data_IF_400343004102
#
_entry.id   IF_400343004102
#
_cell.length_a   1.000
_cell.length_b   1.000
_cell.length_c   1.000
_cell.angle_alpha   90.00
_cell.angle_beta   90.00
_cell.angle_gamma   90.00
#
_symmetry.space_group_name_H-M   'P 1'
#
loop_
_entity.id
_entity.type
_entity.pdbx_description
1 polymer ?
#
# COMPACT_ATOMS: atom_id res chain seq x y z
N UNK A 1 6.46 4.56 -24.23
CA UNK A 1 5.36 4.49 -23.54
C UNK A 1 6.13 4.42 -22.36
N UNK A 2 6.06 5.29 -21.15
CA UNK A 2 6.14 4.98 -19.74
C UNK A 2 4.79 3.90 -19.27
N UNK A 3 4.99 2.91 -19.11
CA UNK A 3 4.99 1.65 -18.48
C UNK A 3 4.77 1.89 -17.24
N UNK A 4 3.31 2.52 -16.97
CA UNK A 4 3.12 2.64 -14.97
C UNK A 4 2.96 1.69 -14.73
N UNK A 5 3.85 1.18 -13.22
CA UNK A 5 3.74 0.00 -12.80
C UNK A 5 2.76 -0.39 -11.86
N UNK A 6 1.81 -2.03 -12.40
CA UNK A 6 0.56 -2.40 -11.54
C UNK A 6 1.52 -2.68 -10.56
N UNK A 7 0.31 -2.48 -9.54
CA UNK A 7 0.95 -2.64 -7.29
C UNK A 7 -0.93 -2.77 -6.88
N UNK A 8 -0.55 -3.33 -5.93
CA UNK A 8 -1.45 -3.71 -4.63
C UNK A 8 -1.42 -2.60 -4.00
N UNK A 9 -2.58 -1.83 -3.74
CA UNK A 9 -2.51 -0.73 -2.83
C UNK A 9 -3.01 -1.07 -1.34
N UNK A 10 -2.27 -0.28 -0.57
CA UNK A 10 -2.55 -0.81 1.45
C UNK A 10 -2.89 0.56 1.53
N UNK A 11 -4.00 0.98 2.02
CA UNK A 11 -4.96 2.36 2.65
C UNK A 11 -4.66 1.92 3.84
N UNK A 12 -4.07 2.84 4.36
CA UNK A 12 -3.54 2.68 6.15
C UNK A 12 -4.29 3.43 6.95
N UNK A 13 -5.43 4.58 5.87
CA UNK A 13 -6.25 5.42 7.00
C UNK A 13 -7.60 5.52 5.95
N UNK A 14 -8.35 6.27 6.92
CA UNK A 14 -9.60 6.17 5.94
C UNK A 14 -9.01 7.58 4.81
N UNK A 15 -9.24 6.68 3.61
CA UNK A 15 -8.74 7.91 2.41
C UNK A 15 -9.58 7.91 1.06
N UNK A 16 -10.17 9.40 0.74
CA UNK A 16 -11.02 9.41 -0.19
C UNK A 16 -10.58 9.14 -1.48
N UNK A 17 -11.51 8.82 -2.30
CA UNK A 17 -11.13 8.31 -3.59
C UNK A 17 -10.15 9.18 -4.41
N UNK A 18 -10.39 10.17 -4.27
CA UNK A 18 -9.38 11.06 -5.17
C UNK A 18 -7.97 11.59 -4.56
N UNK A 19 -8.21 11.11 -3.17
CA UNK A 19 -6.26 10.89 -2.67
C UNK A 19 -5.66 9.65 -3.18
N UNK A 20 -6.64 8.54 -3.38
CA UNK A 20 -5.85 7.28 -3.65
C UNK A 20 -5.37 7.60 -5.27
N UNK A 21 -6.26 8.31 -6.24
CA UNK A 21 -5.99 8.61 -7.42
C UNK A 21 -4.61 9.26 -7.61
N UNK A 22 -4.72 10.28 -6.38
CA UNK A 22 -3.26 11.55 -6.37
C UNK A 22 -1.90 10.54 -6.32
N UNK A 23 -2.33 9.61 -5.52
CA UNK A 23 -1.09 8.86 -5.12
C UNK A 23 -0.61 8.06 -5.99
N UNK A 24 -1.89 8.05 -7.15
CA UNK A 24 -1.72 6.74 -8.23
C UNK A 24 -0.71 7.76 -9.66
N UNK A 25 -1.09 8.56 -9.61
CA UNK A 25 -0.89 9.73 -10.42
C UNK A 25 0.34 10.04 -10.39
N UNK A 26 0.95 10.70 -9.03
CA UNK A 26 2.30 11.15 -8.70
C UNK A 26 3.49 9.95 -8.43
N UNK A 27 3.22 9.05 -8.24
CA UNK A 27 3.96 7.75 -7.82
C UNK A 27 4.20 7.14 -9.40
N UNK A 28 3.64 7.44 -10.49
CA UNK A 28 3.45 6.34 -11.68
C UNK A 28 2.95 5.30 -11.71
N UNK A 29 2.08 4.83 -10.51
CA UNK A 29 1.67 3.51 -10.62
C UNK A 29 0.43 2.99 -11.18
N UNK A 30 0.01 2.32 -11.54
CA UNK A 30 -1.81 1.54 -11.22
C UNK A 30 -2.09 0.49 -10.15
N UNK A 31 -3.03 1.35 -9.49
CA UNK A 31 -3.74 0.32 -8.17
C UNK A 31 -4.64 -0.85 -8.80
N UNK A 32 -3.95 -1.85 -8.92
CA UNK A 32 -5.20 -2.91 -9.73
C UNK A 32 -6.02 -3.09 -8.48
N UNK A 33 -5.39 -3.33 -6.93
CA UNK A 33 -6.37 -3.87 -6.02
C UNK A 33 -6.04 -3.02 -4.72
N UNK A 34 -6.65 -3.05 -3.59
CA UNK A 34 -6.73 -2.13 -2.21
C UNK A 34 -7.04 -3.44 -1.40
N UNK A 35 -6.49 -2.95 0.11
CA UNK A 35 -6.25 -3.67 0.86
C UNK A 35 -6.21 -2.55 1.81
N UNK A 36 -7.88 -2.60 2.39
CA UNK A 36 -7.81 -1.72 3.54
C UNK A 36 -7.21 -2.22 4.92
N UNK A 37 -6.20 -1.38 5.60
CA UNK A 37 -5.86 -1.73 6.80
C UNK A 37 -6.44 -1.53 7.83
N UNK A 38 -6.59 -2.18 8.95
CA UNK A 38 -7.42 -1.93 10.18
C UNK A 38 -6.61 -2.21 11.19
N UNK A 39 -6.66 -0.83 12.07
CA UNK A 39 -5.38 -0.58 13.20
C UNK A 39 -6.22 -1.81 14.08
N UNK A 40 -7.05 -2.00 14.29
CA UNK A 40 -7.94 -2.87 15.39
C UNK A 40 -7.69 -4.58 14.86
N UNK A 41 -7.48 -4.62 13.67
CA UNK A 41 -7.27 -6.45 13.63
C UNK A 41 -5.45 -6.06 13.42
N UNK A 42 -4.94 -5.31 13.39
CA UNK A 42 -3.23 -5.44 13.94
C UNK A 42 -2.60 -6.02 12.82
N UNK A 43 -1.08 -6.08 12.47
CA UNK A 43 -0.29 -6.20 11.64
C UNK A 43 -0.24 -7.41 10.95
N UNK A 44 -1.01 -8.83 11.92
CA UNK A 44 -0.94 -10.02 11.73
C UNK A 44 -2.12 -10.17 10.24
N UNK A 45 -3.21 -9.85 11.13
CA UNK A 45 -4.60 -10.00 9.64
C UNK A 45 -3.87 -9.14 8.44
N UNK A 46 -3.37 -8.16 8.36
CA UNK A 46 -2.98 -7.65 7.44
C UNK A 46 -1.77 -9.01 5.85
N UNK A 47 -0.69 -9.29 6.97
CA UNK A 47 -0.01 -9.89 6.54
C UNK A 47 -0.30 -11.29 5.98
N UNK A 48 -1.46 -11.85 6.55
CA UNK A 48 -2.40 -12.80 6.06
C UNK A 48 -3.00 -12.59 5.11
N UNK A 49 -3.66 -11.37 4.51
CA UNK A 49 -4.44 -10.78 3.48
C UNK A 49 -3.66 -10.84 2.04
N UNK A 50 -2.62 -10.69 2.58
CA UNK A 50 -1.26 -10.28 1.40
C UNK A 50 -0.38 -11.53 1.52
N UNK A 51 -0.77 -12.41 1.77
CA UNK A 51 -0.11 -13.89 1.74
C UNK A 51 -1.38 -14.72 0.81
N UNK A 52 -2.60 -14.43 1.29
CA UNK A 52 -3.45 -15.28 0.97
C UNK A 52 -3.64 -14.63 -0.55
N UNK A 53 -3.34 -13.19 -0.80
CA UNK A 53 -3.57 -12.89 -2.34
C UNK A 53 -2.23 -13.27 -3.48
N UNK A 54 -1.84 -13.98 -3.12
CA UNK A 54 -0.41 -14.59 -3.98
C UNK A 54 -0.06 -14.23 -4.97
N UNK A 55 -0.20 -12.91 -5.17
CA UNK A 55 0.06 -12.47 -6.86
C UNK A 55 1.51 -11.65 -6.58
N UNK A 56 2.62 -11.84 -7.25
CA UNK A 56 3.86 -11.32 -7.97
C UNK A 56 3.75 -9.73 -7.53
N UNK A 57 2.91 -9.11 -7.29
CA UNK A 57 2.63 -7.27 -7.27
C UNK A 57 3.17 -6.72 -6.26
N UNK A 58 3.80 -5.72 -6.49
CA UNK A 58 4.78 -4.88 -5.96
C UNK A 58 3.01 -4.28 -4.86
N UNK A 59 3.68 -3.98 -3.46
CA UNK A 59 2.68 -3.36 -2.68
C UNK A 59 3.27 -2.03 -2.60
N UNK A 60 1.90 -0.79 -2.58
CA UNK A 60 2.03 0.45 -2.30
C UNK A 60 1.24 0.82 -1.35
N UNK A 61 1.65 0.70 -0.47
CA UNK A 61 1.53 1.84 1.12
C UNK A 61 0.95 2.69 1.26
N UNK A 62 -0.05 3.77 1.45
CA UNK A 62 -0.74 4.42 1.28
C UNK A 62 -0.81 5.09 2.75
N UNK A 63 -0.52 5.74 3.12
CA UNK A 63 -0.84 6.44 4.74
C UNK A 63 -1.65 7.76 4.91
N UNK A 64 -0.80 8.26 3.73
CA UNK A 64 -2.01 9.79 4.01
C UNK A 64 -1.67 10.79 2.42
N UNK A 65 -2.41 11.57 2.43
CA UNK A 65 -2.30 12.25 0.56
C UNK A 65 -0.69 12.33 0.20
N UNK A 66 -0.10 12.96 1.30
CA UNK A 66 1.48 13.07 0.59
C UNK A 66 2.27 12.05 1.61
N UNK A 67 1.85 10.44 2.41
CA UNK A 67 2.72 9.66 2.94
C UNK A 67 2.67 8.49 1.99
N UNK A 68 2.86 8.01 1.32
CA UNK A 68 3.28 6.90 0.44
C UNK A 68 4.71 6.07 -0.18
N UNK A 69 4.66 5.08 -0.04
CA UNK A 69 5.67 4.01 0.34
C UNK A 69 5.59 2.98 -0.55
N UNK A 70 6.18 2.54 -2.29
CA UNK A 70 6.04 1.97 -2.83
C UNK A 70 7.67 1.09 -2.54
N UNK A 71 6.99 -0.51 -2.05
CA UNK A 71 7.89 -1.74 -1.92
C UNK A 71 8.65 -1.97 -2.90
N UNK A 72 9.70 -1.63 -3.17
CA UNK A 72 10.67 -2.22 -3.91
C UNK A 72 12.17 -3.06 -3.49
N UNK A 73 11.76 -3.23 -2.03
CA UNK A 73 12.81 -4.24 -1.44
C UNK A 73 11.93 -4.85 0.20
N UNK A 74 12.86 -5.55 0.84
CA UNK A 74 12.72 -6.41 2.09
C UNK A 74 12.60 -5.08 3.01
N UNK A 75 13.45 -3.95 2.86
CA UNK A 75 13.88 -3.08 3.77
C UNK A 75 12.63 -1.79 3.47
N UNK A 76 11.99 -1.53 2.04
CA UNK A 76 10.33 -1.03 2.05
C UNK A 76 9.86 -1.52 3.17
N UNK A 77 9.65 -2.88 2.76
CA UNK A 77 8.73 -3.92 3.27
C UNK A 77 8.34 -3.83 4.77
N UNK A 78 9.87 -3.67 5.36
CA UNK A 78 10.18 -3.35 6.64
C UNK A 78 9.81 -2.31 7.58
N UNK A 79 9.93 -1.50 6.61
CA UNK A 79 9.55 -0.03 7.00
C UNK A 79 8.41 0.43 6.54
N UNK A 80 7.89 -0.30 6.26
CA UNK A 80 6.01 0.03 6.10
C UNK A 80 5.28 -0.35 7.34
N UNK A 81 5.87 -1.72 7.40
CA UNK A 81 5.06 -2.37 8.46
C UNK A 81 5.53 -1.97 10.06
N UNK A 82 6.90 -0.97 10.30
CA UNK A 82 7.25 -0.50 11.42
C UNK A 82 6.50 0.82 11.39
N UNK A 83 5.96 1.42 10.68
CA UNK A 83 5.05 2.50 10.29
C UNK A 83 3.73 2.27 10.59
N UNK A 84 3.42 1.60 10.33
CA UNK A 84 1.37 0.66 10.77
C UNK A 84 1.60 0.86 12.25
N UNK A 85 2.38 0.01 13.03
CA UNK A 85 2.59 0.11 14.50
C UNK A 85 2.33 1.40 15.34
N UNK A 86 2.78 2.70 14.54
CA UNK A 86 3.35 3.68 15.32
C UNK A 86 1.90 4.66 15.08
N UNK A 87 0.82 4.24 14.67
CA UNK A 87 -0.02 5.10 13.83
C UNK A 87 -1.36 4.78 14.92
#
# INVERSE_FOLDING_TARGET
MSGKELVMAVVCRPLSSRDILLAEKENNVVIFRKIIYDAREGRDALISQMEKLRMPLKYFFIFGLNDCLLVNCAEDLKTALERLVAV
#
